data_IF_643086042464
#
_entry.id   IF_643086042464
#
_cell.length_a   1.000
_cell.length_b   1.000
_cell.length_c   1.000
_cell.angle_alpha   90.00
_cell.angle_beta   90.00
_cell.angle_gamma   90.00
#
_symmetry.space_group_name_H-M   'P 1'
#
loop_
_entity.id
_entity.type
_entity.pdbx_description
1 polymer ?
#
# COMPACT_ATOMS: atom_id res chain seq x y z
N UNK A 1 -36.70 3.14 8.07
CA UNK A 1 -35.56 2.15 8.24
C UNK A 1 -34.14 2.93 7.94
N UNK A 2 -33.51 3.16 8.26
CA UNK A 2 -32.22 4.23 8.11
C UNK A 2 -31.48 2.74 6.86
N UNK A 3 -31.31 2.92 5.73
CA UNK A 3 -30.27 2.25 4.62
C UNK A 3 -29.21 1.91 5.23
N UNK A 4 -28.63 0.71 5.38
CA UNK A 4 -27.56 0.43 6.24
C UNK A 4 -26.58 -0.28 5.44
N UNK A 5 -25.41 0.09 4.91
CA UNK A 5 -24.79 -0.45 4.09
C UNK A 5 -23.81 -1.64 4.05
N UNK A 6 -23.73 -2.52 3.06
CA UNK A 6 -22.46 -3.27 3.86
C UNK A 6 -21.07 -3.06 3.53
N UNK A 7 -20.08 -3.48 3.99
CA UNK A 7 -18.45 -3.22 3.78
C UNK A 7 -18.79 -2.58 2.09
N UNK A 8 -19.28 -3.92 1.14
CA UNK A 8 -18.76 -3.92 0.36
C UNK A 8 -19.32 -3.07 -0.78
N UNK A 9 -20.20 -2.74 -0.27
CA UNK A 9 -21.20 -1.73 -0.84
C UNK A 9 -20.42 -0.21 -0.58
N UNK A 10 -20.00 0.29 0.40
CA UNK A 10 -19.35 1.46 0.91
C UNK A 10 -18.02 1.11 -0.47
N UNK A 11 -17.38 0.40 -0.59
CA UNK A 11 -16.38 0.58 -1.23
C UNK A 11 -16.51 0.36 -2.56
N UNK A 12 -17.48 0.02 -3.09
CA UNK A 12 -18.00 0.32 -4.45
C UNK A 12 -17.87 1.56 -4.71
N UNK A 13 -19.40 2.49 -3.71
CA UNK A 13 -19.14 3.63 -3.77
C UNK A 13 -17.94 4.24 -3.72
N UNK A 14 -17.12 4.57 -3.02
CA UNK A 14 -15.89 4.88 -2.04
C UNK A 14 -15.36 5.15 -3.90
N UNK A 15 -14.94 4.56 -4.51
CA UNK A 15 -14.18 4.65 -5.49
C UNK A 15 -14.96 6.26 -6.23
N UNK A 16 -16.46 6.43 -6.67
CA UNK A 16 -16.64 7.45 -7.10
C UNK A 16 -15.87 8.95 -6.02
N UNK A 17 -15.94 8.57 -4.46
CA UNK A 17 -15.59 9.43 -3.62
C UNK A 17 -14.02 9.92 -4.53
N UNK A 18 -12.67 8.92 -4.59
CA UNK A 18 -11.19 8.59 -4.73
C UNK A 18 -11.20 9.20 -5.95
N UNK A 19 -12.21 9.28 -6.89
CA UNK A 19 -12.06 10.01 -8.10
C UNK A 19 -12.02 11.67 -7.70
N UNK A 20 -12.66 11.99 -7.57
CA UNK A 20 -12.46 13.50 -6.57
C UNK A 20 -11.86 14.15 -5.29
N UNK A 21 -10.92 12.79 -5.27
CA UNK A 21 -9.81 13.34 -3.64
C UNK A 21 -8.47 12.40 -4.64
N UNK A 22 -8.09 12.73 -5.45
CA UNK A 22 -6.88 11.74 -6.02
C UNK A 22 -6.32 11.48 -5.46
N UNK A 23 -5.41 12.20 -3.81
CA UNK A 23 -4.79 12.15 -3.14
C UNK A 23 -4.69 11.49 -2.17
N UNK A 24 -6.37 11.10 -1.88
CA UNK A 24 -6.60 10.70 -0.64
C UNK A 24 -6.38 8.90 -0.47
N UNK A 25 -5.29 8.40 0.22
CA UNK A 25 -5.14 6.98 0.49
C UNK A 25 -6.52 6.20 0.66
N UNK A 26 -7.08 6.84 1.71
CA UNK A 26 -8.31 6.15 2.67
C UNK A 26 -9.28 7.00 2.79
N UNK A 27 -10.50 6.79 2.91
CA UNK A 27 -12.03 7.26 3.20
C UNK A 27 -12.18 6.42 4.51
N UNK A 28 -13.08 6.87 5.52
CA UNK A 28 -13.68 6.80 6.46
C UNK A 28 -15.02 6.67 5.94
N UNK A 29 -16.04 5.61 6.08
CA UNK A 29 -16.93 5.62 5.89
C UNK A 29 -18.10 5.20 7.00
N UNK A 30 -19.18 6.04 7.27
CA UNK A 30 -20.42 5.58 8.18
C UNK A 30 -21.35 4.48 7.87
N UNK A 31 -21.86 4.07 7.97
CA UNK A 31 -22.83 2.73 7.62
C UNK A 31 -24.28 3.00 7.11
N UNK A 32 -24.63 4.36 7.49
CA UNK A 32 -25.61 4.98 6.35
C UNK A 32 -25.24 5.62 5.27
N UNK A 33 -23.79 5.31 4.78
CA UNK A 33 -23.24 5.94 3.13
C UNK A 33 -22.47 7.01 2.89
N UNK A 34 -22.28 7.61 4.35
CA UNK A 34 -20.79 9.10 4.16
C UNK A 34 -19.74 8.78 4.27
N UNK A 35 -19.25 9.68 3.48
CA UNK A 35 -17.60 9.63 3.25
C UNK A 35 -16.76 10.21 4.12
N UNK A 36 -16.11 10.42 4.94
CA UNK A 36 -15.12 11.29 5.01
C UNK A 36 -13.62 11.06 5.16
N UNK A 37 -13.13 12.33 4.55
CA UNK A 37 -11.42 11.96 4.92
C UNK A 37 -10.70 12.15 6.11
N UNK A 38 -11.44 12.94 7.04
CA UNK A 38 -10.97 12.45 8.39
C UNK A 38 -11.99 11.72 9.32
N UNK A 39 -11.34 10.32 10.14
CA UNK A 39 -11.71 9.77 10.86
C UNK A 39 -12.93 10.31 12.79
N UNK A 40 -11.91 11.48 12.78
CA UNK A 40 -12.60 11.76 13.88
C UNK A 40 -14.12 12.64 13.78
N UNK A 41 -13.91 12.75 12.26
CA UNK A 41 -15.32 13.80 11.65
C UNK A 41 -16.26 12.55 11.07
N UNK A 42 -16.03 11.46 10.76
CA UNK A 42 -16.96 9.95 10.62
C UNK A 42 -17.14 9.71 12.43
N UNK A 43 -16.76 9.83 13.12
CA UNK A 43 -17.03 9.00 14.22
C UNK A 43 -17.93 10.32 15.05
N UNK A 44 -17.45 11.33 14.96
CA UNK A 44 -18.90 12.20 15.48
C UNK A 44 -19.91 11.81 14.59
N UNK A 45 -20.45 11.88 13.31
CA UNK A 45 -21.41 12.00 12.41
C UNK A 45 -21.52 10.59 13.23
N UNK A 46 -21.15 9.30 12.80
CA UNK A 46 -21.97 8.28 13.46
C UNK A 46 -22.35 8.00 14.97
N UNK A 47 -21.64 9.03 15.87
CA UNK A 47 -22.06 8.91 17.03
C UNK A 47 -21.79 7.42 17.75
N UNK A 48 -22.75 7.60 19.18
CA UNK A 48 -22.42 5.87 20.02
C UNK A 48 -22.40 5.03 19.05
N UNK A 49 -23.30 4.93 18.08
CA UNK A 49 -24.45 3.98 18.29
C UNK A 49 -23.82 3.65 16.52
N UNK A 50 -23.16 4.68 15.51
CA UNK A 50 -22.84 4.28 14.62
C UNK A 50 -21.47 3.32 14.26
N UNK A 51 -20.94 2.57 13.10
CA UNK A 51 -19.84 2.21 13.06
C UNK A 51 -19.37 3.19 11.89
N UNK A 52 -17.91 3.34 11.72
CA UNK A 52 -17.39 3.89 10.78
C UNK A 52 -16.41 2.47 10.08
N UNK A 53 -16.27 2.70 9.09
CA UNK A 53 -15.81 1.45 8.38
C UNK A 53 -14.29 2.57 6.92
N UNK A 54 -13.07 1.84 7.92
CA UNK A 54 -12.11 2.38 6.57
C UNK A 54 -12.03 1.65 5.11
N UNK A 55 -12.16 2.43 4.34
CA UNK A 55 -11.88 2.38 2.97
C UNK A 55 -10.78 2.39 2.21
N UNK A 56 -9.89 1.46 1.82
CA UNK A 56 -8.88 1.58 1.41
C UNK A 56 -9.26 2.04 -0.28
N UNK A 57 -8.37 3.02 -0.99
CA UNK A 57 -7.97 3.30 -2.11
C UNK A 57 -7.41 1.93 -3.34
N UNK A 58 -8.88 1.40 -3.58
CA UNK A 58 -7.82 0.37 -4.72
C UNK A 58 -6.74 0.89 -5.52
N UNK A 59 -7.15 2.28 -6.54
CA UNK A 59 -5.82 2.44 -7.66
C UNK A 59 -4.68 2.88 -6.63
N UNK A 60 -4.92 3.41 -5.59
CA UNK A 60 -3.65 3.56 -4.37
C UNK A 60 -3.23 2.69 -4.21
N UNK A 61 -3.85 1.13 -4.03
CA UNK A 61 -3.33 0.06 -3.40
C UNK A 61 -2.72 -0.58 -4.44
N UNK A 62 -2.53 -0.30 -5.81
CA UNK A 62 -1.38 -0.83 -7.13
C UNK A 62 -0.32 -0.07 -6.58
N UNK A 63 -0.10 1.27 -6.00
CA UNK A 63 0.97 2.11 -5.64
C UNK A 63 1.41 1.81 -3.98
N UNK A 64 0.88 1.24 -4.02
CA UNK A 64 0.99 0.78 -1.96
C UNK A 64 0.98 -0.31 -1.80
N UNK A 65 1.47 -1.13 -2.59
CA UNK A 65 2.23 -2.32 -1.67
C UNK A 65 3.49 -2.43 -0.75
N UNK A 66 3.54 -0.95 -0.78
CA UNK A 66 4.64 -0.49 0.59
C UNK A 66 4.16 -0.39 1.94
N UNK A 67 2.94 -0.29 2.04
CA UNK A 67 1.99 -0.09 3.64
C UNK A 67 1.38 -1.11 4.03
N UNK A 68 2.00 -2.67 3.68
CA UNK A 68 1.56 -3.56 5.05
C UNK A 68 2.66 -3.71 5.37
N UNK A 69 2.81 -3.71 6.95
CA UNK A 69 3.88 -4.21 7.45
C UNK A 69 4.13 -5.50 7.63
N UNK A 70 4.57 -6.48 6.77
CA UNK A 70 5.31 -7.57 7.15
C UNK A 70 6.31 -7.01 6.37
N UNK A 71 7.64 -7.11 7.77
CA UNK A 71 8.93 -6.85 7.39
C UNK A 71 9.10 -7.79 6.31
N UNK A 72 9.12 -7.70 5.44
CA UNK A 72 9.89 -8.27 4.31
C UNK A 72 11.09 -9.43 4.69
N UNK A 73 10.80 -10.39 4.95
CA UNK A 73 12.50 -11.02 5.54
C UNK A 73 13.23 -11.05 4.79
N UNK A 74 14.47 -10.87 4.94
CA UNK A 74 15.82 -10.59 4.50
C UNK A 74 15.69 -12.05 3.30
N UNK A 75 15.10 -13.39 3.39
CA UNK A 75 14.81 -13.90 2.50
C UNK A 75 13.86 -13.46 1.42
N UNK A 76 12.90 -13.11 1.70
CA UNK A 76 11.66 -12.77 0.58
C UNK A 76 12.46 -11.73 -0.44
N UNK A 77 13.17 -10.80 0.28
CA UNK A 77 13.99 -9.48 -0.84
C UNK A 77 15.13 -10.03 -1.33
N UNK A 78 15.94 -11.26 -1.02
CA UNK A 78 17.05 -11.85 -1.92
C UNK A 78 16.25 -12.98 -3.03
N UNK A 79 15.26 -13.63 -2.48
CA UNK A 79 14.58 -14.09 -3.72
C UNK A 79 14.03 -13.10 -4.73
N UNK A 80 13.39 -12.01 -4.52
CA UNK A 80 12.89 -10.97 -5.22
C UNK A 80 14.23 -10.51 -6.23
N UNK A 81 15.40 -10.28 -5.76
CA UNK A 81 16.18 -9.98 -5.98
C UNK A 81 17.37 -10.77 -7.48
N UNK A 82 16.32 -12.17 -7.59
CA UNK A 82 16.60 -12.57 -9.31
C UNK A 82 15.62 -12.73 -10.04
N UNK A 83 14.56 -11.97 -9.38
CA UNK A 83 13.67 -11.44 -10.46
C UNK A 83 13.39 -10.23 -11.05
N UNK A 84 14.49 -9.72 -10.53
CA UNK A 84 14.61 -7.82 -11.05
C UNK A 84 15.82 -8.69 -12.27
N UNK A 85 15.09 -7.93 -14.16
CA UNK A 85 15.61 -8.10 -14.98
C UNK A 85 16.46 -6.57 -15.50
N UNK A 86 16.71 -6.10 -14.71
CA UNK A 86 17.93 -4.70 -15.21
C UNK A 86 18.01 -4.11 -14.29
N UNK A 87 19.26 -3.71 -14.15
CA UNK A 87 20.50 -3.13 -13.68
C UNK A 87 19.84 -1.92 -12.68
N UNK A 88 19.05 -0.89 -13.36
CA UNK A 88 18.66 0.44 -12.90
C UNK A 88 17.74 -0.16 -12.13
N UNK A 89 17.09 -1.16 -12.11
CA UNK A 89 16.00 -1.70 -10.63
C UNK A 89 16.63 -2.20 -9.66
N UNK A 90 17.80 -2.69 -9.97
CA UNK A 90 18.45 -3.46 -8.49
C UNK A 90 19.28 -2.38 -8.43
N UNK A 91 20.05 -1.28 -8.79
CA UNK A 91 20.27 -0.51 -8.21
C UNK A 91 18.83 0.74 -7.22
N UNK A 92 18.12 0.85 -8.16
CA UNK A 92 16.81 1.47 -7.23
C UNK A 92 16.55 0.53 -5.89
N UNK A 93 16.65 -0.89 -5.50
CA UNK A 93 16.70 -1.36 -4.56
C UNK A 93 17.84 -1.40 -3.71
N UNK A 94 18.90 -1.15 -4.13
CA UNK A 94 19.97 -1.04 -3.19
C UNK A 94 20.41 0.39 -2.63
N UNK A 95 19.37 1.62 -3.24
CA UNK A 95 19.30 2.27 -2.20
C UNK A 95 17.73 2.57 -1.27
N UNK A 96 17.11 1.75 -1.56
CA UNK A 96 15.75 1.37 -0.55
C UNK A 96 16.46 0.86 -0.11
N UNK A 97 17.40 -0.71 -0.01
CA UNK A 97 17.43 -1.44 1.59
C UNK A 97 18.59 -0.19 2.64
N UNK A 98 19.23 0.20 1.82
CA UNK A 98 20.62 0.97 2.62
C UNK A 98 19.89 2.47 3.21
N UNK A 99 19.10 2.90 3.03
CA UNK A 99 17.58 4.01 3.78
C UNK A 99 17.07 3.61 4.35
N UNK A 100 16.99 2.14 3.98
CA UNK A 100 15.99 1.48 4.91
C UNK A 100 16.54 0.79 6.20
N UNK A 101 16.64 -0.42 6.21
CA UNK A 101 17.14 -1.40 7.34
C UNK A 101 18.63 -1.49 7.21
N UNK A 102 19.04 -1.46 6.33
CA UNK A 102 20.57 -1.50 5.76
C UNK A 102 20.74 -3.03 5.90
N UNK A 103 20.46 -4.35 5.32
CA UNK A 103 20.76 -5.53 5.81
C UNK A 103 21.70 -6.03 4.67
N UNK A 104 23.31 -6.10 5.39
CA UNK A 104 24.08 -6.10 4.71
C UNK A 104 24.12 -7.81 3.63
N UNK A 105 23.12 -8.82 3.70
CA UNK A 105 23.13 -10.09 3.33
C UNK A 105 22.00 -9.71 2.00
N UNK A 106 21.32 -8.60 1.83
CA UNK A 106 20.41 -8.20 1.50
C UNK A 106 21.05 -7.24 -0.20
N UNK A 107 21.89 -6.25 0.38
CA UNK A 107 22.34 -5.24 -0.52
C UNK A 107 23.68 -6.68 -1.47
N UNK A 108 24.15 -7.67 -1.01
CA UNK A 108 25.04 -8.65 -1.35
C UNK A 108 24.60 -9.27 -2.48
N UNK A 109 23.11 -9.67 -2.19
CA UNK A 109 22.55 -10.10 -3.37
C UNK A 109 22.01 -8.99 -4.15
N UNK A 110 21.90 -8.02 -4.16
CA UNK A 110 21.55 -7.71 -5.13
C UNK A 110 22.79 -7.12 -5.79
N UNK A 111 24.28 -6.78 -5.00
CA UNK A 111 25.33 -6.99 -5.83
C UNK A 111 25.55 -8.07 -6.89
N UNK A 112 25.47 -9.11 -5.88
CA UNK A 112 25.10 -10.64 -7.07
C UNK A 112 24.88 -10.31 -8.40
N UNK A 113 23.45 -9.79 -7.86
CA UNK A 113 22.40 -9.61 -9.50
C UNK A 113 23.02 -8.55 -10.21
N UNK A 114 23.61 -7.41 -9.95
CA UNK A 114 23.66 -6.54 -10.54
C UNK A 114 25.27 -7.18 -11.76
N UNK A 115 26.03 -7.88 -10.88
CA UNK A 115 27.33 -8.57 -11.49
C UNK A 115 26.40 -9.71 -12.48
N UNK A 116 25.65 -10.82 -12.41
CA UNK A 116 25.16 -10.90 -13.15
C UNK A 116 24.32 -10.69 -14.78
N UNK A 117 23.90 -9.77 -14.43
CA UNK A 117 23.43 -8.74 -15.19
C UNK A 117 24.40 -8.08 -16.16
N UNK A 118 25.92 -7.73 -15.63
CA UNK A 118 26.82 -7.23 -16.67
C UNK A 118 27.27 -8.50 -16.98
N UNK A 119 27.16 -9.46 -16.61
CA UNK A 119 27.88 -10.94 -17.42
C UNK A 119 27.50 -11.34 -18.62
N UNK A 120 25.71 -11.30 -18.39
CA UNK A 120 25.32 -11.49 -19.36
C UNK A 120 24.41 -10.39 -20.31
N UNK A 121 25.47 -9.47 -20.23
CA UNK A 121 25.63 -8.65 -21.45
C UNK A 121 26.67 -8.23 -22.30
#
# INVERSE_FOLDING_TARGET
>A
MKKTYSKADLQKKAQGVFKSYPDADKLFATTDGQFFLDQNRANLHAGAKGKVIEVENDAVLESTETKTGKTLKAEDLIANAKDIETIEAVEAAIVQETEGKNRTTVLAAYDARIDELKADK
#
